data_IF_126373137789
#
_entry.id   IF_126373137789
#
_cell.length_a   1.000
_cell.length_b   1.000
_cell.length_c   1.000
_cell.angle_alpha   90.00
_cell.angle_beta   90.00
_cell.angle_gamma   90.00
#
_symmetry.space_group_name_H-M   'P 1'
#
loop_
_entity.id
_entity.type
_entity.pdbx_description
1 polymer ?
#
# COMPACT_ATOMS: atom_id res chain seq x y z
N UNK A 1 -23.45 -3.35 9.45
CA UNK A 1 -22.74 -3.15 10.66
C UNK A 1 -23.44 -3.89 11.96
N UNK A 2 -24.94 -3.66 11.62
CA UNK A 2 -25.53 -4.09 13.03
C UNK A 2 -25.51 -5.24 13.80
N UNK A 3 -24.76 -6.55 12.50
CA UNK A 3 -24.85 -7.77 13.06
C UNK A 3 -23.37 -7.76 13.63
N UNK A 4 -22.11 -7.31 13.10
CA UNK A 4 -20.72 -7.50 14.00
C UNK A 4 -20.86 -7.15 15.17
N UNK A 5 -21.99 -5.41 15.60
CA UNK A 5 -22.05 -4.70 17.07
C UNK A 5 -22.37 -5.70 17.51
N UNK A 6 -23.56 -6.33 17.47
CA UNK A 6 -24.13 -7.47 17.73
C UNK A 6 -23.99 -8.99 18.70
N UNK A 7 -22.44 -9.21 17.63
CA UNK A 7 -21.78 -10.21 17.89
C UNK A 7 -20.82 -9.97 18.60
N UNK A 8 -20.42 -8.78 18.81
CA UNK A 8 -19.53 -7.89 19.86
C UNK A 8 -19.88 -7.75 21.03
N UNK A 9 -21.27 -7.44 21.01
CA UNK A 9 -21.85 -7.06 22.07
C UNK A 9 -22.26 -8.58 23.10
N UNK A 10 -22.50 -9.21 22.37
CA UNK A 10 -22.91 -10.83 23.03
C UNK A 10 -21.61 -10.99 23.67
N UNK A 11 -20.60 -11.46 23.05
CA UNK A 11 -18.96 -12.12 23.55
C UNK A 11 -18.92 -11.12 24.47
N UNK A 12 -18.67 -10.07 24.80
CA UNK A 12 -18.91 -8.99 25.55
C UNK A 12 -19.49 -9.23 26.84
N UNK A 13 -20.81 -9.43 26.95
CA UNK A 13 -21.54 -9.48 28.07
C UNK A 13 -21.50 -11.25 28.27
N UNK A 14 -20.90 -12.45 27.73
CA UNK A 14 -20.53 -13.34 28.07
C UNK A 14 -19.29 -13.72 28.65
N UNK A 15 -18.21 -12.65 28.11
CA UNK A 15 -16.96 -12.61 28.67
C UNK A 15 -16.81 -12.14 30.35
N UNK A 16 -18.13 -11.16 30.50
CA UNK A 16 -17.76 -10.54 32.13
C UNK A 16 -19.36 -11.31 32.87
N UNK A 17 -19.96 -12.26 32.31
CA UNK A 17 -20.57 -13.20 32.84
C UNK A 17 -19.47 -14.48 33.36
N UNK A 18 -18.34 -14.55 32.98
CA UNK A 18 -17.90 -15.76 32.73
C UNK A 18 -16.19 -15.41 33.65
N UNK A 19 -16.56 -13.74 33.57
CA UNK A 19 -15.78 -13.25 35.04
C UNK A 19 -15.88 -13.05 36.01
N UNK A 20 -16.89 -12.91 36.06
CA UNK A 20 -18.01 -13.09 37.38
C UNK A 20 -18.08 -14.12 38.10
N UNK A 21 -18.50 -14.91 37.30
CA UNK A 21 -18.31 -16.57 37.88
C UNK A 21 -16.81 -16.51 38.88
N UNK A 22 -15.89 -16.68 37.85
CA UNK A 22 -14.08 -16.79 38.43
C UNK A 22 -13.95 -15.90 39.85
N UNK A 23 -14.26 -14.82 39.91
CA UNK A 23 -14.02 -14.53 40.84
C UNK A 23 -14.96 -14.31 42.02
N UNK A 24 -16.66 -14.90 41.74
CA UNK A 24 -16.93 -15.38 42.98
C UNK A 24 -16.91 -17.00 43.49
N UNK A 25 -15.74 -17.81 42.84
CA UNK A 25 -15.54 -19.05 42.62
C UNK A 25 -14.44 -18.69 44.02
N UNK A 26 -13.64 -17.54 43.35
CA UNK A 26 -11.90 -17.75 43.56
C UNK A 26 -12.37 -16.97 45.45
N UNK A 27 -13.14 -15.97 45.76
CA UNK A 27 -14.25 -15.64 47.20
C UNK A 27 -14.31 -16.45 47.83
N UNK A 28 -15.33 -17.73 47.31
CA UNK A 28 -15.99 -18.73 48.09
C UNK A 28 -14.08 -19.91 48.34
N UNK A 29 -13.20 -19.95 47.61
CA UNK A 29 -12.28 -20.71 47.97
C UNK A 29 -11.32 -19.74 49.00
N UNK A 30 -11.09 -18.73 49.09
CA UNK A 30 -10.76 -17.90 49.88
C UNK A 30 -11.17 -17.81 51.30
N UNK A 31 -12.69 -17.51 51.23
CA UNK A 31 -12.90 -17.66 52.93
C UNK A 31 -13.58 -18.45 52.77
N UNK A 32 -13.27 -20.17 52.59
CA UNK A 32 -13.44 -20.85 53.40
C UNK A 32 -12.27 -21.47 53.53
N UNK A 33 -11.26 -21.40 52.92
CA UNK A 33 -9.79 -21.68 53.45
C UNK A 33 -9.31 -20.66 54.48
N UNK A 34 -10.12 -19.16 54.86
CA UNK A 34 -10.05 -18.56 56.31
C UNK A 34 -10.67 -19.21 57.49
N UNK A 35 -11.87 -19.55 57.07
CA UNK A 35 -12.64 -19.90 57.63
C UNK A 35 -11.91 -21.62 58.70
N UNK A 36 -10.96 -22.53 57.58
CA UNK A 36 -10.73 -23.24 58.00
C UNK A 36 -9.65 -23.19 58.70
N UNK A 37 -8.59 -22.49 58.74
CA UNK A 37 -7.52 -21.59 59.46
C UNK A 37 -8.00 -21.17 60.48
N UNK A 38 -9.08 -20.69 60.42
CA UNK A 38 -9.65 -19.84 61.85
C UNK A 38 -10.07 -20.88 62.98
N UNK A 39 -10.40 -22.11 62.72
CA UNK A 39 -11.49 -22.69 63.46
C UNK A 39 -10.53 -23.94 64.19
N UNK A 40 -9.26 -24.36 63.91
CA UNK A 40 -8.54 -25.01 63.79
C UNK A 40 -7.02 -25.02 63.83
N UNK A 41 -6.45 -23.89 64.07
CA UNK A 41 -4.99 -23.64 64.55
C UNK A 41 -3.86 -24.65 65.00
N UNK A 42 -4.20 -25.75 65.28
CA UNK A 42 -3.35 -26.77 65.94
C UNK A 42 -3.48 -28.28 65.38
N UNK A 43 -3.62 -28.33 63.68
CA UNK A 43 -4.03 -28.96 62.81
C UNK A 43 -2.39 -29.14 62.11
N UNK A 44 -2.04 -30.41 62.21
CA UNK A 44 -0.87 -30.67 61.78
C UNK A 44 -1.49 -31.58 60.28
N UNK A 45 -0.76 -31.45 58.81
CA UNK A 45 -1.64 -31.92 57.87
C UNK A 45 -1.91 -33.64 57.67
N UNK A 46 -1.87 -34.66 59.00
CA UNK A 46 -2.54 -36.09 58.53
C UNK A 46 -3.30 -35.95 59.41
N UNK A 47 -4.27 -34.83 60.04
CA UNK A 47 -5.09 -34.94 60.34
C UNK A 47 -6.45 -34.57 59.56
N UNK A 48 -5.74 -33.68 58.92
CA UNK A 48 -6.73 -32.72 57.83
C UNK A 48 -8.08 -33.40 57.16
N UNK A 49 -7.26 -34.58 56.80
CA UNK A 49 -7.98 -36.13 55.90
C UNK A 49 -9.10 -36.56 56.97
N UNK A 50 -9.31 -36.40 58.25
CA UNK A 50 -10.23 -36.79 58.92
C UNK A 50 -11.35 -36.21 59.54
N UNK A 51 -10.82 -35.04 59.02
CA UNK A 51 -12.42 -33.37 59.69
C UNK A 51 -13.75 -33.75 58.81
N UNK A 52 -14.44 -33.87 59.77
CA UNK A 52 -15.79 -33.67 58.49
C UNK A 52 -16.28 -32.46 57.81
N UNK A 53 -15.35 -31.24 57.94
CA UNK A 53 -15.84 -29.59 57.58
C UNK A 53 -14.34 -30.64 56.44
N UNK A 54 -13.34 -31.20 55.69
CA UNK A 54 -12.77 -30.57 55.29
C UNK A 54 -13.43 -31.89 54.02
N UNK A 55 -14.10 -32.65 54.05
CA UNK A 55 -14.83 -33.37 53.72
C UNK A 55 -16.15 -32.67 52.49
N UNK A 56 -16.79 -31.63 53.48
CA UNK A 56 -17.77 -30.89 53.14
C UNK A 56 -17.58 -29.99 52.46
N UNK A 57 -16.38 -29.15 52.54
CA UNK A 57 -15.56 -27.84 52.06
C UNK A 57 -15.41 -28.82 50.08
N UNK A 58 -14.82 -30.02 50.22
CA UNK A 58 -14.30 -30.52 49.13
C UNK A 58 -15.48 -31.03 48.14
N UNK A 59 -17.03 -31.33 48.92
CA UNK A 59 -18.10 -31.40 48.33
C UNK A 59 -18.48 -30.63 47.19
N UNK A 60 -18.35 -29.60 47.87
CA UNK A 60 -18.99 -28.04 47.88
C UNK A 60 -18.60 -27.68 46.45
N UNK A 61 -17.15 -27.93 46.88
CA UNK A 61 -15.71 -27.27 45.63
C UNK A 61 -15.97 -28.37 44.17
N UNK A 62 -16.59 -29.67 44.41
CA UNK A 62 -16.70 -30.91 43.43
C UNK A 62 -17.88 -30.38 42.91
N UNK A 63 -18.96 -29.84 43.37
CA UNK A 63 -20.04 -29.65 43.07
C UNK A 63 -20.02 -28.80 42.23
N UNK A 64 -19.51 -27.50 42.11
CA UNK A 64 -19.64 -26.53 41.82
C UNK A 64 -18.67 -26.60 40.75
N UNK A 65 -17.70 -27.18 40.27
CA UNK A 65 -16.77 -27.93 39.16
C UNK A 65 -17.49 -28.41 38.05
N UNK A 66 -18.46 -29.19 38.77
CA UNK A 66 -19.40 -30.33 37.85
C UNK A 66 -19.99 -29.14 37.01
N UNK A 67 -20.74 -28.15 38.06
CA UNK A 67 -21.85 -27.55 37.34
C UNK A 67 -21.18 -26.53 36.24
N UNK A 68 -19.93 -26.43 36.48
CA UNK A 68 -19.28 -25.22 35.80
C UNK A 68 -18.86 -25.98 34.31
N UNK A 69 -18.78 -26.91 34.44
CA UNK A 69 -18.19 -27.37 33.56
C UNK A 69 -19.60 -27.84 32.57
N UNK A 70 -20.26 -28.80 33.12
CA UNK A 70 -21.24 -28.81 32.37
C UNK A 70 -22.55 -27.71 31.93
N UNK A 71 -21.90 -26.61 32.72
CA UNK A 71 -22.61 -24.94 31.70
C UNK A 71 -21.83 -24.60 30.71
N UNK A 72 -20.13 -24.86 30.87
CA UNK A 72 -19.45 -24.48 29.54
C UNK A 72 -19.61 -25.73 28.51
N UNK A 73 -19.99 -26.95 28.56
CA UNK A 73 -20.67 -27.53 27.49
C UNK A 73 -21.54 -27.29 26.82
N UNK A 74 -22.49 -26.97 27.80
CA UNK A 74 -23.96 -26.62 27.30
C UNK A 74 -23.81 -25.22 26.14
N UNK A 75 -23.07 -24.17 26.69
CA UNK A 75 -22.41 -22.72 25.98
C UNK A 75 -22.30 -23.32 24.69
N UNK A 76 -21.20 -24.46 24.74
CA UNK A 76 -20.45 -24.65 23.52
C UNK A 76 -21.02 -25.74 22.60
N UNK A 77 -22.45 -26.29 22.99
CA UNK A 77 -22.44 -27.02 22.48
C UNK A 77 -23.72 -26.03 21.00
N UNK A 78 -24.74 -24.88 22.08
CA UNK A 78 -25.54 -23.97 21.27
C UNK A 78 -24.83 -23.07 20.62
N UNK A 79 -23.52 -22.90 20.90
CA UNK A 79 -22.61 -21.55 19.73
C UNK A 79 -22.60 -22.68 18.65
N UNK A 80 -22.17 -24.17 18.92
CA UNK A 80 -22.03 -25.09 17.55
C UNK A 80 -22.95 -25.07 16.63
N UNK A 81 -23.92 -25.41 17.17
CA UNK A 81 -25.66 -25.54 16.57
C UNK A 81 -25.84 -24.25 15.97
N UNK A 82 -26.20 -23.34 16.20
CA UNK A 82 -25.99 -22.10 16.24
C UNK A 82 -25.69 -21.33 14.78
N UNK A 83 -24.06 -21.30 15.55
CA UNK A 83 -23.81 -20.80 14.73
C UNK A 83 -22.13 -21.74 13.76
N UNK A 84 -21.34 -22.50 14.01
CA UNK A 84 -20.36 -22.98 13.23
C UNK A 84 -21.42 -23.71 12.09
N UNK A 85 -22.28 -24.82 12.30
CA UNK A 85 -23.13 -25.29 11.10
C UNK A 85 -23.65 -24.83 10.24
N UNK A 86 -24.33 -23.88 10.51
CA UNK A 86 -24.81 -23.03 9.37
C UNK A 86 -23.56 -22.05 8.57
N UNK A 87 -22.14 -22.11 9.40
CA UNK A 87 -21.47 -21.27 8.51
C UNK A 87 -20.49 -21.85 7.77
N UNK A 88 -20.93 -23.62 8.02
CA UNK A 88 -20.10 -24.58 7.24
C UNK A 88 -20.38 -25.45 6.31
N UNK A 89 -21.90 -24.95 6.28
CA UNK A 89 -23.26 -24.93 5.53
C UNK A 89 -22.67 -23.84 4.05
N UNK A 90 -22.92 -22.98 4.29
CA UNK A 90 -22.23 -21.36 3.66
C UNK A 90 -21.29 -21.71 3.46
N UNK A 91 -19.78 -22.35 4.07
CA UNK A 91 -18.95 -22.56 3.08
C UNK A 91 -18.66 -24.03 2.40
N UNK A 92 -19.40 -24.73 2.51
CA UNK A 92 -19.38 -25.82 1.84
C UNK A 92 -20.11 -26.16 0.49
N UNK A 93 -21.03 -24.81 0.19
CA UNK A 93 -22.20 -24.46 -0.61
C UNK A 93 -21.19 -23.22 -1.83
N UNK A 94 -20.42 -22.95 -0.81
CA UNK A 94 -19.22 -21.24 -1.44
C UNK A 94 -18.11 -22.16 -2.37
N UNK A 95 -17.55 -23.04 -2.14
CA UNK A 95 -16.62 -24.31 -2.85
C UNK A 95 -16.92 -25.01 -3.08
N UNK A 96 -18.24 -25.70 -3.27
CA UNK A 96 -18.88 -25.77 -4.32
C UNK A 96 -19.36 -25.04 -5.78
N UNK A 97 -18.91 -23.80 -5.65
CA UNK A 97 -19.08 -22.72 -6.71
C UNK A 97 -17.74 -22.28 -7.47
N UNK A 98 -16.40 -22.83 -6.52
CA UNK A 98 -15.36 -22.08 -7.03
C UNK A 98 -14.78 -22.93 -8.43
N UNK A 99 -15.52 -24.23 -9.19
CA UNK A 99 -14.71 -25.24 -9.49
C UNK A 99 -15.13 -25.27 -11.35
N UNK A 100 -15.90 -24.74 -11.36
CA UNK A 100 -15.97 -24.21 -12.76
C UNK A 100 -16.87 -22.86 -13.01
N UNK A 101 -16.20 -22.10 -14.02
CA UNK A 101 -15.92 -20.93 -14.84
C UNK A 101 -17.47 -20.31 -15.11
N UNK A 102 -17.88 -19.63 -13.82
CA UNK A 102 -18.75 -18.56 -14.34
C UNK A 102 -19.27 -18.15 -12.64
N UNK A 103 -18.41 -16.70 -12.04
CA UNK A 103 -18.77 -16.12 -10.90
C UNK A 103 -20.06 -15.19 -11.38
N UNK A 104 -21.06 -16.21 -11.95
CA UNK A 104 -22.42 -15.19 -12.62
C UNK A 104 -23.33 -15.43 -12.56
N UNK A 105 -24.18 -16.57 -11.25
CA UNK A 105 -25.46 -15.97 -11.57
C UNK A 105 -25.10 -15.46 -9.95
N UNK A 106 -25.97 -14.17 -9.90
CA UNK A 106 -26.96 -13.61 -8.57
C UNK A 106 -27.28 -14.76 -7.94
N UNK A 107 -26.97 -14.88 -6.53
CA UNK A 107 -27.63 -15.77 -5.76
C UNK A 107 -29.71 -15.58 -5.98
N UNK A 108 -30.01 -15.90 -6.52
CA UNK A 108 -31.89 -15.84 -6.82
C UNK A 108 -32.43 -16.83 -5.49
N UNK A 109 -32.31 -16.25 -4.74
CA UNK A 109 -32.59 -17.19 -3.71
C UNK A 109 -33.89 -16.34 -3.44
N UNK A 110 -35.76 -17.40 -3.15
CA UNK A 110 -36.73 -16.71 -2.83
C UNK A 110 -36.74 -15.32 -2.09
N UNK A 111 -37.37 -14.73 -2.10
CA UNK A 111 -37.63 -13.00 -1.47
C UNK A 111 -38.26 -13.43 -0.59
N UNK A 112 -39.34 -14.29 -0.24
CA UNK A 112 -39.84 -14.89 1.55
C UNK A 112 -38.52 -15.26 2.84
N UNK A 113 -37.47 -15.25 1.78
CA UNK A 113 -36.49 -15.66 3.03
C UNK A 113 -36.05 -14.69 4.12
N UNK A 114 -35.78 -14.84 4.95
CA UNK A 114 -35.72 -13.63 6.28
C UNK A 114 -33.93 -13.40 6.12
N UNK A 115 -33.44 -13.59 4.93
CA UNK A 115 -32.01 -13.61 5.17
C UNK A 115 -32.25 -12.75 3.30
N UNK A 116 -32.81 -12.44 2.82
CA UNK A 116 -33.21 -11.68 1.46
C UNK A 116 -31.76 -10.12 1.50
N UNK A 117 -32.16 -9.56 2.64
CA UNK A 117 -31.63 -8.38 2.18
C UNK A 117 -29.98 -8.48 2.63
N UNK A 118 -29.54 -9.62 3.49
CA UNK A 118 -28.21 -9.94 3.25
C UNK A 118 -27.69 -10.50 2.38
N UNK A 119 -28.19 -11.22 1.69
CA UNK A 119 -28.03 -11.67 0.14
C UNK A 119 -28.03 -10.63 -0.73
N UNK A 120 -28.64 -9.45 -0.92
CA UNK A 120 -28.45 -8.34 -1.72
C UNK A 120 -27.32 -7.51 -1.54
N UNK A 121 -27.35 -7.34 -0.09
CA UNK A 121 -25.82 -6.70 0.22
C UNK A 121 -24.53 -7.53 0.18
N UNK A 122 -24.24 -8.66 -0.20
CA UNK A 122 -23.43 -9.42 -0.73
C UNK A 122 -23.05 -9.35 -1.90
N UNK A 123 -24.67 -9.34 -2.58
CA UNK A 123 -24.05 -9.16 -4.27
C UNK A 123 -23.78 -7.92 -4.46
N UNK A 124 -24.15 -6.71 -3.88
CA UNK A 124 -23.45 -5.37 -4.12
C UNK A 124 -22.14 -5.34 -4.05
N UNK A 125 -21.41 -5.97 -2.53
CA UNK A 125 -20.25 -5.72 -2.49
C UNK A 125 -19.46 -6.90 -3.52
N UNK A 126 -19.74 -7.47 -3.96
CA UNK A 126 -19.28 -8.80 -4.74
C UNK A 126 -18.83 -7.74 -6.20
N UNK A 127 -20.08 -7.47 -6.77
CA UNK A 127 -20.02 -6.05 -7.64
C UNK A 127 -19.36 -5.23 -7.40
N UNK A 128 -19.03 -4.57 -6.61
CA UNK A 128 -17.98 -3.39 -6.16
C UNK A 128 -16.61 -3.99 -6.11
N UNK A 129 -16.55 -4.88 -5.77
CA UNK A 129 -14.97 -5.56 -5.52
C UNK A 129 -14.65 -5.64 -7.37
N UNK A 130 -15.63 -6.59 -7.71
CA UNK A 130 -14.93 -7.09 -9.23
C UNK A 130 -14.62 -5.84 -10.14
N UNK A 131 -15.52 -4.53 -10.07
CA UNK A 131 -15.08 -3.65 -10.19
C UNK A 131 -14.18 -2.65 -9.76
N UNK A 132 -13.55 -2.70 -8.77
CA UNK A 132 -12.41 -2.31 -8.09
C UNK A 132 -11.41 -3.23 -8.71
N UNK A 133 -11.06 -4.38 -8.97
CA UNK A 133 -10.55 -5.01 -9.03
C UNK A 133 -10.02 -5.00 -10.85
N UNK A 134 -11.18 -4.94 -11.75
CA UNK A 134 -11.16 -4.39 -13.27
C UNK A 134 -10.14 -3.28 -13.26
N UNK A 135 -10.66 -1.91 -12.41
CA UNK A 135 -9.85 -0.62 -12.55
C UNK A 135 -8.84 -0.78 -12.25
N UNK A 136 -8.46 -1.58 -11.34
CA UNK A 136 -6.62 -1.46 -10.61
C UNK A 136 -6.13 -2.52 -12.12
N UNK A 137 -6.35 -3.54 -12.12
CA UNK A 137 -5.84 -4.40 -13.68
C UNK A 137 -5.19 -3.32 -14.56
N UNK A 138 -6.62 -2.75 -15.01
CA UNK A 138 -6.53 -1.40 -16.47
C UNK A 138 -5.43 -0.42 -16.12
N UNK A 139 -5.41 0.03 -15.20
CA UNK A 139 -4.62 0.89 -14.44
C UNK A 139 -3.10 0.75 -14.56
N UNK A 140 -2.84 -0.51 -14.08
CA UNK A 140 -1.60 -1.45 -14.38
C UNK A 140 -1.19 -1.39 -15.46
N UNK A 141 -1.68 -1.79 -15.88
CA UNK A 141 -2.00 -1.96 -17.98
C UNK A 141 -1.20 -0.75 -18.57
N UNK A 142 -2.07 0.07 -18.08
CA UNK A 142 -2.08 1.70 -18.63
C UNK A 142 -0.37 2.34 -17.98
N UNK A 143 -0.78 2.09 -16.71
CA UNK A 143 0.52 2.52 -16.71
C UNK A 143 1.87 1.94 -17.20
N UNK A 144 1.56 0.52 -17.12
CA UNK A 144 3.13 -0.07 -17.73
C UNK A 144 3.25 0.80 -19.60
N UNK A 145 2.11 0.59 -20.21
CA UNK A 145 2.48 1.10 -21.41
C UNK A 145 2.98 2.42 -21.73
N UNK A 146 2.31 3.23 -20.36
CA UNK A 146 2.55 4.75 -20.48
C UNK A 146 4.19 4.72 -20.12
N UNK A 147 4.88 3.56 -19.15
CA UNK A 147 5.98 4.00 -18.89
C UNK A 147 7.14 3.74 -19.91
N UNK A 148 6.65 2.31 -20.86
CA UNK A 148 6.97 2.16 -22.15
C UNK A 148 7.11 2.83 -22.95
N UNK A 149 5.91 3.55 -23.50
CA UNK A 149 6.26 5.04 -23.87
C UNK A 149 6.92 5.75 -24.31
N UNK A 150 7.23 6.07 -22.74
CA UNK A 150 7.78 7.59 -22.02
C UNK A 150 9.48 6.54 -22.39
N UNK A 151 10.22 5.87 -22.14
CA UNK A 151 11.18 4.94 -22.22
C UNK A 151 11.92 4.92 -23.56
N UNK A 152 10.70 4.42 -24.50
CA UNK A 152 10.72 4.49 -25.93
C UNK A 152 11.18 5.67 -26.71
N UNK A 153 10.70 6.74 -26.32
CA UNK A 153 10.81 8.53 -26.99
C UNK A 153 11.65 8.97 -26.36
N UNK A 154 12.36 8.34 -24.99
CA UNK A 154 13.70 9.32 -24.67
C UNK A 154 14.88 8.85 -25.15
N UNK A 155 14.68 7.31 -24.91
CA UNK A 155 15.64 6.96 -26.12
C UNK A 155 15.99 7.05 -27.63
N UNK A 156 15.27 6.92 -28.04
CA UNK A 156 15.00 7.73 -29.30
C UNK A 156 15.33 8.88 -29.53
N UNK A 157 15.19 10.36 -28.47
CA UNK A 157 15.51 11.17 -28.47
C UNK A 157 16.75 11.17 -28.45
N UNK A 158 17.40 10.67 -27.54
CA UNK A 158 18.93 10.12 -27.02
C UNK A 158 19.69 9.93 -28.18
N UNK A 159 19.25 8.89 -28.35
CA UNK A 159 19.49 8.37 -30.19
C UNK A 159 20.09 9.48 -31.20
N UNK A 160 18.81 10.49 -31.54
CA UNK A 160 19.07 11.02 -32.19
C UNK A 160 19.82 12.39 -32.02
N UNK A 161 19.69 13.07 -30.74
CA UNK A 161 20.20 13.84 -30.15
C UNK A 161 21.86 13.86 -30.53
N UNK A 162 22.19 12.24 -30.02
CA UNK A 162 23.44 11.84 -29.79
C UNK A 162 24.33 11.30 -31.76
N UNK A 163 23.16 11.40 -32.02
CA UNK A 163 24.01 10.59 -33.35
C UNK A 163 24.06 11.24 -34.48
N UNK A 164 23.49 13.11 -34.01
CA UNK A 164 23.18 13.87 -35.40
C UNK A 164 24.32 14.60 -35.77
N UNK A 165 25.03 14.61 -36.52
CA UNK A 165 26.21 15.45 -36.83
C UNK A 165 26.40 16.72 -36.75
N UNK A 166 25.49 17.54 -36.73
CA UNK A 166 24.84 18.94 -36.00
C UNK A 166 25.66 19.08 -34.68
N UNK A 167 26.41 20.28 -33.80
CA UNK A 167 26.33 20.56 -32.85
C UNK A 167 25.04 21.03 -32.11
N UNK A 168 24.15 20.01 -31.01
CA UNK A 168 22.99 20.98 -30.54
C UNK A 168 23.48 21.21 -29.30
N UNK A 169 23.24 21.79 -28.96
CA UNK A 169 23.33 22.90 -27.83
C UNK A 169 22.09 23.36 -26.89
N UNK A 170 21.75 23.11 -25.40
CA UNK A 170 20.47 23.62 -24.99
C UNK A 170 21.58 24.49 -24.07
N UNK A 171 20.60 25.77 -23.97
CA UNK A 171 21.15 26.49 -22.96
C UNK A 171 20.14 26.96 -22.15
N UNK A 172 20.18 26.80 -20.99
CA UNK A 172 19.69 27.61 -19.88
C UNK A 172 20.04 29.08 -19.38
N UNK A 173 18.88 29.49 -18.26
CA UNK A 173 19.14 30.70 -17.40
C UNK A 173 19.27 31.84 -18.62
N UNK A 174 18.27 32.08 -19.77
CA UNK A 174 18.06 32.92 -20.61
C UNK A 174 19.49 33.03 -21.47
N UNK A 175 20.07 31.87 -22.06
CA UNK A 175 20.97 31.82 -22.95
C UNK A 175 22.30 31.75 -22.44
N UNK A 176 22.52 31.76 -21.23
CA UNK A 176 24.00 32.32 -20.64
C UNK A 176 24.74 30.96 -20.62
N UNK A 177 24.22 29.83 -20.28
CA UNK A 177 24.88 28.37 -19.40
C UNK A 177 24.45 27.32 -20.41
N UNK A 178 25.49 26.65 -20.48
CA UNK A 178 25.02 25.34 -21.16
C UNK A 178 24.32 24.45 -19.70
N UNK A 179 22.99 23.98 -20.55
CA UNK A 179 22.06 23.00 -19.82
C UNK A 179 23.11 21.99 -20.56
N UNK A 180 22.50 21.38 -21.57
CA UNK A 180 22.54 19.78 -22.53
C UNK A 180 23.33 20.15 -24.13
N UNK A 181 23.99 19.21 -24.50
CA UNK A 181 25.09 19.44 -25.78
C UNK A 181 24.78 17.62 -26.50
N UNK A 182 25.26 17.21 -27.61
CA UNK A 182 25.59 16.51 -28.02
C UNK A 182 26.90 15.93 -28.24
N UNK A 183 27.10 14.86 -28.54
CA UNK A 183 28.66 14.31 -28.61
C UNK A 183 29.44 15.11 -29.95
N UNK A 184 28.40 15.33 -31.16
CA UNK A 184 29.54 16.08 -32.52
C UNK A 184 29.58 17.56 -31.95
N UNK A 185 29.04 18.35 -30.96
CA UNK A 185 29.37 19.73 -30.73
C UNK A 185 30.44 19.60 -29.57
N UNK A 186 30.86 18.46 -28.87
CA UNK A 186 31.94 18.57 -28.18
C UNK A 186 33.10 18.26 -29.76
N UNK A 187 32.74 17.31 -30.04
CA UNK A 187 33.79 17.16 -31.52
C UNK A 187 34.30 18.28 -32.74
N UNK A 188 33.11 19.10 -32.67
CA UNK A 188 33.61 20.30 -32.98
C UNK A 188 33.71 21.18 -32.52
N UNK A 189 34.04 21.34 -31.07
CA UNK A 189 34.44 22.67 -30.44
C UNK A 189 36.06 22.22 -29.85
N UNK A 190 36.18 20.75 -29.76
CA UNK A 190 37.06 20.34 -29.26
C UNK A 190 37.53 19.94 -28.09
N UNK A 191 36.27 20.67 -26.93
CA UNK A 191 36.10 20.45 -25.50
C UNK A 191 35.54 18.95 -24.66
N UNK A 192 36.09 18.35 -23.98
CA UNK A 192 35.43 17.26 -23.14
C UNK A 192 34.42 18.09 -22.13
N UNK A 193 33.09 17.22 -22.48
CA UNK A 193 31.99 17.45 -21.46
C UNK A 193 31.98 18.32 -20.38
N UNK A 194 32.76 18.07 -19.39
CA UNK A 194 33.22 18.20 -17.52
C UNK A 194 33.58 19.98 -17.98
N UNK A 195 34.63 20.39 -19.20
CA UNK A 195 35.11 21.34 -19.33
C UNK A 195 34.24 22.53 -20.10
N UNK A 196 33.43 22.39 -21.27
CA UNK A 196 32.80 22.69 -21.74
C UNK A 196 31.23 23.32 -20.73
N UNK A 197 30.87 22.12 -19.75
CA UNK A 197 29.67 22.66 -18.85
C UNK A 197 30.28 23.90 -17.74
N UNK A 198 31.54 24.07 -17.69
CA UNK A 198 32.26 25.10 -16.42
C UNK A 198 32.23 26.37 -17.70
N UNK A 199 32.51 26.51 -18.88
CA UNK A 199 32.13 27.55 -19.69
C UNK A 199 30.95 28.82 -19.75
N UNK A 200 30.72 29.95 -19.42
CA UNK A 200 29.58 30.86 -20.22
C UNK A 200 29.98 30.70 -21.59
N UNK A 201 28.71 30.92 -22.33
CA UNK A 201 28.29 30.93 -24.09
C UNK A 201 29.63 31.94 -24.43
N UNK A 202 29.07 33.50 -23.48
CA UNK A 202 30.46 34.45 -24.05
C UNK A 202 32.09 34.11 -23.28
N UNK A 203 32.04 33.39 -22.93
CA UNK A 203 33.55 32.66 -22.79
C UNK A 203 34.40 31.94 -24.73
N UNK A 204 33.21 31.33 -25.18
CA UNK A 204 33.12 30.82 -25.97
C UNK A 204 32.35 31.03 -27.51
N UNK A 205 32.15 31.80 -27.08
CA UNK A 205 30.97 33.01 -28.95
C UNK A 205 31.93 34.03 -28.67
N UNK A 206 32.36 34.48 -29.48
CA UNK A 206 33.10 35.66 -29.84
C UNK A 206 32.52 36.67 -30.56
N UNK A 207 31.37 36.45 -31.56
CA UNK A 207 30.97 37.54 -32.50
C UNK A 207 29.65 36.54 -32.91
N UNK A 208 28.54 37.55 -32.63
CA UNK A 208 27.30 36.64 -33.46
C UNK A 208 27.53 37.50 -34.85
N UNK A 209 27.12 37.20 -36.04
CA UNK A 209 26.79 37.58 -37.54
C UNK A 209 25.17 37.63 -37.93
N UNK A 210 24.14 38.76 -38.17
CA UNK A 210 22.82 38.43 -38.92
C UNK A 210 23.74 37.68 -40.62
N UNK A 211 22.31 37.08 -41.45
CA UNK A 211 22.53 37.21 -42.76
C UNK A 211 22.83 38.17 -43.49
N UNK A 212 23.10 39.10 -43.01
CA UNK A 212 23.76 40.34 -43.97
C UNK A 212 25.27 40.88 -43.71
N UNK A 213 25.86 40.13 -42.42
CA UNK A 213 26.98 40.63 -41.94
C UNK A 213 27.26 41.29 -40.74
N UNK A 214 26.27 41.84 -40.66
CA UNK A 214 26.26 42.83 -39.59
C UNK A 214 26.05 42.13 -38.05
N UNK A 215 26.79 42.73 -37.01
CA UNK A 215 27.57 42.35 -36.12
C UNK A 215 26.21 42.12 -34.98
N UNK A 216 25.74 41.18 -34.71
CA UNK A 216 24.74 41.15 -33.49
C UNK A 216 25.04 41.53 -32.06
N UNK A 217 24.98 42.49 -31.54
CA UNK A 217 25.04 42.72 -30.23
C UNK A 217 23.72 41.95 -29.16
N UNK A 218 24.28 40.92 -28.68
CA UNK A 218 23.78 39.82 -27.57
C UNK A 218 23.08 40.59 -26.75
N UNK A 219 21.71 40.83 -26.52
CA UNK A 219 21.15 40.89 -25.48
C UNK A 219 19.47 41.47 -25.70
N UNK A 220 18.90 39.94 -26.14
CA UNK A 220 17.07 39.43 -25.75
C UNK A 220 16.69 39.30 -27.64
N UNK A 221 17.37 39.40 -28.63
CA UNK A 221 16.43 38.93 -29.87
C UNK A 221 17.63 38.71 -31.00
N UNK A 222 18.42 37.06 -30.34
CA UNK A 222 18.70 36.43 -31.51
C UNK A 222 18.06 36.30 -32.97
N UNK A 223 18.04 36.56 -34.22
CA UNK A 223 17.68 35.57 -35.10
C UNK A 223 17.32 34.26 -35.17
N UNK A 224 16.52 33.63 -36.04
CA UNK A 224 16.17 31.84 -36.06
C UNK A 224 17.31 31.48 -36.63
N UNK A 225 17.88 32.30 -37.29
CA UNK A 225 19.39 31.57 -37.93
C UNK A 225 20.43 32.99 -37.91
N UNK A 226 21.92 32.99 -37.65
CA UNK A 226 22.87 33.57 -37.71
C UNK A 226 24.08 32.94 -37.97
N UNK A 227 25.41 33.37 -38.02
CA UNK A 227 26.56 33.13 -37.98
C UNK A 227 27.11 33.58 -36.84
N UNK A 228 28.28 32.18 -36.03
CA UNK A 228 28.63 32.66 -35.44
C UNK A 228 29.96 32.46 -35.19
N UNK A 229 31.04 33.11 -34.64
CA UNK A 229 32.27 32.72 -34.59
C UNK A 229 32.77 32.17 -33.23
N UNK A 230 32.69 30.63 -33.09
CA UNK A 230 33.43 30.15 -31.67
C UNK A 230 34.84 29.93 -31.39
N UNK A 231 34.97 30.12 -30.13
CA UNK A 231 36.69 29.38 -30.01
C UNK A 231 36.66 27.77 -29.58
N UNK A 232 37.55 27.35 -30.16
CA UNK A 232 37.78 25.83 -30.19
C UNK A 232 38.83 25.59 -28.85
N UNK A 233 38.53 24.96 -27.84
CA UNK A 233 39.57 24.50 -27.15
C UNK A 233 40.62 24.60 -27.34
N UNK A 234 41.48 24.66 -28.55
CA UNK A 234 42.78 24.57 -29.44
C UNK A 234 43.15 26.28 -29.29
N UNK A 235 42.36 26.81 -29.56
CA UNK A 235 42.33 28.36 -29.64
C UNK A 235 41.46 28.87 -31.14
N UNK A 236 41.94 27.91 -31.71
CA UNK A 236 40.92 28.15 -33.15
C UNK A 236 39.52 28.60 -33.29
N UNK A 237 39.63 29.60 -34.75
CA UNK A 237 38.39 30.32 -34.39
C UNK A 237 37.53 29.43 -35.84
N UNK A 238 36.74 29.04 -35.33
CA UNK A 238 35.16 28.34 -36.26
C UNK A 238 33.94 29.35 -36.13
N UNK A 239 34.13 29.59 -37.79
CA UNK A 239 32.91 30.40 -38.15
C UNK A 239 31.42 29.01 -38.29
N UNK A 240 30.64 29.13 -37.73
CA UNK A 240 29.34 27.85 -37.42
C UNK A 240 28.12 29.00 -38.30
N UNK A 241 27.60 28.63 -38.73
CA UNK A 241 25.78 28.16 -38.97
C UNK A 241 25.12 28.15 -38.14
N UNK A 242 24.68 29.02 -36.93
CA UNK A 242 23.23 28.49 -36.34
C UNK A 242 21.93 29.00 -36.73
N UNK A 243 21.70 27.86 -36.01
CA UNK A 243 20.23 27.80 -35.68
C UNK A 243 19.62 27.91 -34.16
N UNK A 244 18.90 28.68 -33.99
CA UNK A 244 18.13 29.27 -32.36
C UNK A 244 16.94 29.16 -32.49
N UNK A 245 16.34 28.47 -31.45
CA UNK A 245 14.82 28.82 -31.11
C UNK A 245 15.00 28.77 -29.48
N UNK A 246 14.06 29.79 -29.29
CA UNK A 246 13.71 29.42 -27.87
C UNK A 246 12.69 28.55 -27.18
N UNK A 247 12.92 28.17 -26.66
CA UNK A 247 11.82 27.13 -26.25
C UNK A 247 10.63 27.18 -24.65
N UNK A 248 9.71 27.95 -24.70
CA UNK A 248 8.92 28.10 -23.45
C UNK A 248 8.72 26.68 -22.75
N UNK A 249 9.25 25.88 -21.94
CA UNK A 249 9.48 25.08 -21.12
C UNK A 249 8.13 24.60 -19.76
#
# INVERSE_FOLDING_TARGET
MQLLQRKSELSRKLQHSISRIFLLLTIVCVVSGIIFLSVEPSLTLDKLFLSPTFWLILCLISALLIAYLYLKQKITKLYEQEYIEPLAEIQTQLRSFDNDAKVQELITVDNNSPFAGLIADINALLEKTKLQQLNQHESEEKFANLYYALEESDSYFRAIFQQTNEGIILLKDNGNHFYEFNQSALDILGYKRAELATHGLSDIVINCRDANGSLLLTDKNLPERFTATFITYQGHHLECHVSAKEIEI
#
